data_IF_174988085091
#
_entry.id   IF_174988085091
#
_cell.length_a   1.000
_cell.length_b   1.000
_cell.length_c   1.000
_cell.angle_alpha   90.00
_cell.angle_beta   90.00
_cell.angle_gamma   90.00
#
_symmetry.space_group_name_H-M   'P 1'
#
loop_
_entity.id
_entity.type
_entity.pdbx_description
1 polymer ?
#
# COMPACT_ATOMS: atom_id res chain seq x y z
N UNK A 1 -23.35 30.17 42.56
CA UNK A 1 -24.11 29.98 41.40
C UNK A 1 -23.31 29.95 40.09
N UNK A 2 -22.11 31.19 40.76
CA UNK A 2 -21.34 31.05 39.42
C UNK A 2 -19.80 30.08 38.62
N UNK A 3 -19.90 28.82 39.68
CA UNK A 3 -18.69 27.49 38.96
C UNK A 3 -20.11 27.08 37.83
N UNK A 4 -20.97 27.05 37.97
CA UNK A 4 -21.70 25.86 36.98
C UNK A 4 -21.79 26.64 35.54
N UNK A 5 -21.68 28.37 35.42
CA UNK A 5 -21.64 29.10 34.39
C UNK A 5 -20.34 29.02 33.49
N UNK A 6 -19.22 28.62 34.18
CA UNK A 6 -17.66 28.48 33.96
C UNK A 6 -17.35 27.23 32.87
N UNK A 7 -18.06 26.17 33.73
CA UNK A 7 -18.14 24.71 33.90
C UNK A 7 -19.04 24.19 31.84
N UNK A 8 -20.25 24.99 31.92
CA UNK A 8 -20.92 24.69 30.62
C UNK A 8 -20.08 25.67 29.22
N UNK A 9 -19.55 26.78 29.74
CA UNK A 9 -19.08 28.13 28.71
C UNK A 9 -17.61 26.82 28.36
N UNK A 10 -16.68 26.22 29.25
CA UNK A 10 -15.64 25.14 28.62
C UNK A 10 -16.29 24.41 27.70
N UNK A 11 -16.99 23.11 28.12
CA UNK A 11 -17.78 22.53 27.69
C UNK A 11 -18.04 22.58 25.79
N UNK A 12 -19.07 23.77 26.47
CA UNK A 12 -19.12 24.08 24.73
C UNK A 12 -17.80 24.71 23.94
N UNK A 13 -17.29 24.99 24.49
CA UNK A 13 -16.35 25.95 23.79
C UNK A 13 -15.07 24.30 23.60
N UNK A 14 -14.97 23.20 24.30
CA UNK A 14 -14.17 22.27 23.60
C UNK A 14 -14.98 21.37 22.35
N UNK A 15 -16.63 21.37 22.68
CA UNK A 15 -17.18 21.00 21.80
C UNK A 15 -17.38 21.49 20.39
N UNK A 16 -17.19 22.86 20.48
CA UNK A 16 -17.24 23.93 18.65
C UNK A 16 -15.54 23.20 18.40
N UNK A 17 -14.70 22.92 19.44
CA UNK A 17 -13.29 22.94 18.64
C UNK A 17 -13.55 21.33 18.54
N UNK A 18 -13.94 20.77 19.24
CA UNK A 18 -13.59 19.00 18.96
C UNK A 18 -14.65 19.20 16.80
N UNK A 19 -15.51 19.69 17.26
CA UNK A 19 -16.45 19.54 16.03
C UNK A 19 -15.68 20.39 14.40
N UNK A 20 -14.97 21.47 15.07
CA UNK A 20 -14.08 22.22 14.21
C UNK A 20 -13.36 21.27 13.54
N UNK A 21 -12.22 20.38 13.99
CA UNK A 21 -11.15 19.56 14.13
C UNK A 21 -11.77 18.44 13.30
N UNK A 22 -12.95 17.68 13.30
CA UNK A 22 -13.81 16.83 13.22
C UNK A 22 -14.23 16.99 11.61
N UNK A 23 -14.92 18.60 11.16
CA UNK A 23 -14.91 19.12 9.64
C UNK A 23 -13.89 19.35 9.09
N UNK A 24 -12.54 19.21 9.71
CA UNK A 24 -11.13 19.92 8.39
C UNK A 24 -10.50 18.78 8.72
N UNK A 25 -10.46 18.02 9.13
CA UNK A 25 -9.60 16.82 9.57
C UNK A 25 -10.07 15.85 8.21
N UNK A 26 -9.37 15.30 7.23
CA UNK A 26 -10.02 15.04 5.96
C UNK A 26 -9.67 13.20 6.20
N UNK A 27 -9.18 12.93 7.25
CA UNK A 27 -9.02 10.92 7.50
C UNK A 27 -10.52 10.54 8.30
N UNK A 28 -10.80 11.57 8.89
CA UNK A 28 -12.38 11.22 10.05
C UNK A 28 -13.28 10.90 8.70
N UNK A 29 -14.82 10.27 9.79
CA UNK A 29 -15.74 9.96 8.53
C UNK A 29 -16.82 10.79 9.13
N UNK A 30 -16.96 11.12 7.75
CA UNK A 30 -18.30 12.48 7.63
C UNK A 30 -19.58 11.82 7.77
N UNK A 31 -20.78 12.90 8.55
CA UNK A 31 -21.97 12.36 8.17
C UNK A 31 -22.42 12.68 6.89
N UNK A 32 -22.38 13.89 6.16
CA UNK A 32 -22.51 14.33 5.07
C UNK A 32 -21.39 14.85 4.43
N UNK A 33 -21.32 15.27 3.01
CA UNK A 33 -19.57 15.55 2.37
C UNK A 33 -20.74 17.01 1.64
N UNK A 34 -20.49 18.09 2.20
CA UNK A 34 -21.03 19.35 0.73
C UNK A 34 -20.40 18.76 -0.57
N UNK A 35 -21.00 19.24 -1.16
CA UNK A 35 -20.91 18.69 -3.04
C UNK A 35 -19.25 19.65 -3.59
N UNK A 36 -19.54 20.47 -3.21
CA UNK A 36 -17.92 20.84 -3.63
C UNK A 36 -16.77 19.77 -3.11
N UNK A 37 -16.87 19.55 -1.67
CA UNK A 37 -16.10 18.74 -1.65
C UNK A 37 -15.98 17.44 -1.72
N UNK A 38 -17.19 16.54 -2.31
CA UNK A 38 -17.40 15.11 -2.86
C UNK A 38 -16.53 15.68 -4.18
N UNK A 39 -16.95 16.41 -4.87
CA UNK A 39 -16.15 16.90 -6.47
C UNK A 39 -14.91 16.93 -6.42
N UNK A 40 -14.37 17.80 -5.60
CA UNK A 40 -12.93 17.51 -4.91
C UNK A 40 -12.22 16.04 -4.77
N UNK A 41 -12.75 15.59 -3.97
CA UNK A 41 -12.66 14.50 -3.91
C UNK A 41 -12.39 13.28 -4.96
N UNK A 42 -13.50 13.53 -6.01
CA UNK A 42 -13.95 12.85 -7.63
C UNK A 42 -12.29 12.83 -7.95
N UNK A 43 -12.23 14.54 -8.20
CA UNK A 43 -11.13 14.40 -8.79
C UNK A 43 -9.58 14.40 -8.50
N UNK A 44 -9.35 14.21 -7.25
CA UNK A 44 -8.05 13.73 -6.47
C UNK A 44 -7.92 12.33 -6.59
N UNK A 45 -8.98 11.67 -6.47
CA UNK A 45 -9.09 10.41 -6.46
C UNK A 45 -8.45 9.47 -7.92
N UNK A 46 -9.71 10.50 -8.64
CA UNK A 46 -8.73 9.73 -10.38
C UNK A 46 -7.62 10.27 -10.53
N UNK A 47 -7.14 11.63 -10.36
CA UNK A 47 -5.88 12.23 -10.69
C UNK A 47 -5.16 11.63 -10.02
N UNK A 48 -4.75 11.37 -8.75
CA UNK A 48 -4.01 10.60 -7.99
C UNK A 48 -3.73 9.59 -8.07
N UNK A 49 -4.71 8.32 -8.63
CA UNK A 49 -4.70 6.59 -9.18
C UNK A 49 -4.07 7.14 -10.69
N UNK A 50 -4.57 7.75 -11.34
CA UNK A 50 -3.52 8.24 -12.94
C UNK A 50 -2.47 8.19 -12.71
N UNK A 51 -2.10 9.39 -12.25
CA UNK A 51 -0.68 9.24 -11.91
C UNK A 51 0.49 8.57 -11.50
N UNK A 52 -0.49 7.43 -10.37
CA UNK A 52 0.42 6.47 -10.15
C UNK A 52 0.47 5.08 -11.47
N UNK A 53 -0.33 5.22 -11.89
CA UNK A 53 -0.58 4.07 -12.46
C UNK A 53 0.73 4.36 -14.05
N UNK A 54 -0.07 5.41 -14.55
CA UNK A 54 1.25 6.31 -15.46
C UNK A 54 2.57 6.29 -15.41
N UNK A 55 2.92 6.83 -14.08
CA UNK A 55 4.55 6.64 -13.47
C UNK A 55 4.92 4.88 -13.08
N UNK A 56 3.79 4.26 -12.50
CA UNK A 56 4.35 2.72 -12.94
C UNK A 56 4.27 2.04 -14.23
N UNK A 57 3.87 2.38 -15.23
CA UNK A 57 3.92 2.05 -16.57
C UNK A 57 5.40 2.39 -17.07
N UNK A 58 5.31 3.95 -17.29
CA UNK A 58 6.86 4.58 -17.44
C UNK A 58 7.72 3.88 -16.76
N UNK A 59 7.92 3.73 -15.30
CA UNK A 59 9.50 3.09 -15.00
C UNK A 59 9.22 1.51 -15.21
N UNK A 60 7.96 0.96 -15.39
CA UNK A 60 8.40 -0.90 -15.81
C UNK A 60 9.18 -0.91 -17.19
N UNK A 61 8.93 0.14 -18.44
CA UNK A 61 9.78 0.16 -19.06
C UNK A 61 10.99 0.89 -19.51
N UNK A 62 11.11 1.99 -18.76
CA UNK A 62 12.13 3.11 -18.71
C UNK A 62 12.95 3.29 -17.50
N UNK A 63 14.28 3.35 -17.62
CA UNK A 63 14.89 3.77 -16.38
C UNK A 63 14.85 5.23 -16.40
N UNK A 64 15.48 6.01 -15.22
CA UNK A 64 15.85 7.15 -15.07
C UNK A 64 17.11 7.59 -15.49
N UNK A 65 17.29 8.84 -16.80
CA UNK A 65 18.63 9.20 -17.56
C UNK A 65 19.20 10.14 -16.58
N UNK A 66 18.89 10.88 -15.65
CA UNK A 66 19.50 11.52 -14.78
C UNK A 66 20.48 11.68 -12.99
N UNK A 67 21.40 12.32 -13.24
CA UNK A 67 21.63 11.73 -11.86
C UNK A 67 23.02 11.05 -11.96
N UNK A 68 24.09 10.94 -10.58
CA UNK A 68 24.91 9.87 -10.23
C UNK A 68 24.83 8.56 -9.96
N UNK A 69 23.88 8.31 -9.30
CA UNK A 69 23.76 6.89 -8.84
C UNK A 69 23.24 5.76 -10.21
N UNK A 70 23.43 4.57 -9.40
CA UNK A 70 23.23 3.26 -10.41
C UNK A 70 21.62 3.19 -10.17
N UNK A 71 20.90 3.24 -11.48
CA UNK A 71 19.45 3.73 -11.73
C UNK A 71 18.95 2.24 -12.98
N UNK A 72 17.42 2.03 -12.55
CA UNK A 72 16.80 0.53 -13.21
C UNK A 72 15.40 1.16 -13.69
N UNK A 73 14.88 0.33 -13.98
CA UNK A 73 13.45 -0.10 -14.58
C UNK A 73 12.86 -0.29 -12.74
N UNK A 74 12.21 -0.81 -12.35
CA UNK A 74 11.41 -0.94 -11.33
C UNK A 74 12.39 -2.44 -11.03
N UNK A 75 11.69 -3.27 -12.37
CA UNK A 75 12.54 -4.51 -12.07
C UNK A 75 14.13 -5.17 -12.59
N UNK A 76 14.68 -3.56 -13.14
CA UNK A 76 16.03 -4.11 -12.87
C UNK A 76 16.69 -3.65 -11.69
N UNK A 77 15.71 -3.01 -10.60
CA UNK A 77 16.23 -2.79 -9.57
C UNK A 77 16.40 -3.69 -8.68
N UNK A 78 14.97 -4.78 -8.91
CA UNK A 78 14.70 -5.93 -7.70
C UNK A 78 15.34 -7.20 -7.84
N UNK A 79 15.93 -7.05 -9.50
CA UNK A 79 16.49 -8.21 -10.02
C UNK A 79 18.00 -8.08 -9.72
N UNK A 80 18.78 -6.84 -9.79
CA UNK A 80 20.08 -6.20 -9.45
C UNK A 80 20.59 -6.38 -7.91
N UNK A 81 19.96 -6.22 -7.38
CA UNK A 81 20.19 -6.45 -5.62
C UNK A 81 20.16 -7.79 -4.86
N UNK A 82 19.96 -8.50 -5.95
CA UNK A 82 20.19 -10.10 -5.78
C UNK A 82 19.34 -10.47 -4.14
N UNK A 83 18.46 -9.61 -3.31
CA UNK A 83 18.29 -10.13 -2.23
C UNK A 83 17.29 -11.18 -1.92
N UNK A 84 17.03 -11.85 -0.38
CA UNK A 84 16.21 -12.72 -0.56
C UNK A 84 14.58 -12.44 -0.85
N UNK A 85 14.58 -11.15 -0.58
CA UNK A 85 13.25 -10.85 -0.86
C UNK A 85 13.16 -10.44 -2.45
N UNK A 86 13.59 -10.63 -3.99
CA UNK A 86 13.31 -10.39 -4.77
C UNK A 86 12.02 -11.21 -5.18
N UNK A 87 11.18 -9.94 -5.62
CA UNK A 87 9.90 -10.52 -6.21
C UNK A 87 9.94 -10.90 -7.50
N UNK A 88 8.45 -11.96 -8.12
CA UNK A 88 8.88 -12.62 -9.10
C UNK A 88 8.00 -11.26 -10.13
N UNK A 89 8.46 -10.85 -11.73
CA UNK A 89 8.46 -9.68 -11.79
C UNK A 89 6.88 -9.93 -12.68
N UNK A 90 6.64 -11.10 -13.32
CA UNK A 90 5.56 -11.75 -14.19
C UNK A 90 4.64 -11.64 -12.78
N UNK A 91 4.75 -12.60 -11.88
CA UNK A 91 3.29 -12.16 -10.83
C UNK A 91 3.17 -11.43 -10.26
N UNK A 92 3.84 -10.35 -10.07
CA UNK A 92 3.74 -9.13 -8.99
C UNK A 92 3.32 -8.24 -10.49
N UNK A 93 3.50 -8.07 -11.59
CA UNK A 93 2.86 -7.36 -12.85
C UNK A 93 1.02 -7.71 -12.88
N UNK A 94 1.07 -9.05 -12.93
CA UNK A 94 -0.25 -9.61 -12.69
C UNK A 94 -0.91 -8.95 -11.43
N UNK A 95 0.18 -9.22 -10.26
CA UNK A 95 -0.99 -8.75 -9.72
C UNK A 95 -1.51 -7.18 -9.43
N UNK A 96 -0.52 -6.40 -9.96
CA UNK A 96 -0.61 -4.92 -9.99
C UNK A 96 -1.58 -4.90 -11.00
N UNK A 97 -1.48 -5.44 -11.75
CA UNK A 97 -2.41 -5.27 -13.24
C UNK A 97 -4.15 -5.53 -12.74
N UNK A 98 -4.53 -6.51 -11.91
CA UNK A 98 -5.47 -6.69 -11.66
C UNK A 98 -6.08 -5.88 -10.59
N UNK A 99 -4.69 -5.24 -9.56
CA UNK A 99 -5.00 -4.27 -8.52
C UNK A 99 -5.97 -3.03 -9.30
N UNK A 100 -5.49 -2.57 -10.40
CA UNK A 100 -5.36 -1.25 -11.05
C UNK A 100 -6.84 -1.01 -11.83
N UNK A 101 -7.31 -2.58 -12.31
CA UNK A 101 -8.31 -2.66 -13.08
C UNK A 101 -9.60 -2.92 -11.88
N UNK A 102 -9.42 -3.30 -10.54
CA UNK A 102 -10.06 -3.04 -9.58
C UNK A 102 -10.66 -1.81 -8.82
N UNK A 103 -9.09 -0.93 -9.01
CA UNK A 103 -9.25 0.15 -8.50
C UNK A 103 -10.36 1.22 -9.25
N UNK A 104 -10.19 0.87 -10.38
CA UNK A 104 -11.03 1.48 -12.21
C UNK A 104 -12.48 1.21 -11.09
N UNK A 105 -12.72 0.03 -10.78
CA UNK A 105 -14.36 -0.36 -10.59
C UNK A 105 -14.46 0.73 -8.99
N UNK A 106 -13.47 0.99 -8.42
CA UNK A 106 -13.89 1.83 -7.19
C UNK A 106 -14.02 3.01 -7.61
N UNK A 107 -13.30 3.95 -8.40
CA UNK A 107 -13.45 5.13 -8.97
C UNK A 107 -14.82 5.06 -9.45
N UNK A 108 -15.62 4.22 -10.31
CA UNK A 108 -16.68 4.15 -10.66
C UNK A 108 -17.96 4.31 -9.65
N UNK A 109 -17.75 3.51 -8.56
CA UNK A 109 -18.47 3.43 -7.28
C UNK A 109 -18.67 4.96 -7.29
N UNK A 110 -17.16 6.08 -6.97
CA UNK A 110 -17.56 7.16 -6.86
C UNK A 110 -18.39 8.25 -7.49
N UNK A 111 -18.99 7.83 -8.83
CA UNK A 111 -19.55 8.55 -9.94
C UNK A 111 -21.20 7.86 -9.89
N UNK A 112 -21.17 6.92 -9.08
CA UNK A 112 -22.42 6.62 -9.21
C UNK A 112 -23.78 6.89 -8.83
N UNK A 113 -25.00 6.95 -9.10
CA UNK A 113 -25.87 7.68 -8.49
C UNK A 113 -26.11 7.35 -7.37
N UNK A 114 -26.12 6.22 -6.48
CA UNK A 114 -26.54 5.72 -5.46
C UNK A 114 -25.48 6.54 -4.01
N UNK A 115 -25.89 7.19 -3.42
CA UNK A 115 -25.28 7.78 -2.16
C UNK A 115 -24.75 7.03 -1.29
N UNK A 116 -25.19 5.65 -0.82
CA UNK A 116 -24.73 4.71 -0.30
C UNK A 116 -23.19 4.68 -0.26
N UNK A 117 -22.95 4.32 -1.99
CA UNK A 117 -21.84 3.91 -2.18
C UNK A 117 -20.94 5.05 -2.40
N UNK A 118 -21.45 6.31 -2.62
CA UNK A 118 -20.56 7.22 -3.25
C UNK A 118 -20.32 7.81 -1.46
N UNK A 119 -20.71 7.69 -0.51
CA UNK A 119 -20.54 7.83 1.14
C UNK A 119 -19.76 7.24 1.48
N UNK A 120 -19.52 5.76 0.69
CA UNK A 120 -18.97 4.90 1.51
C UNK A 120 -17.28 4.72 0.67
N UNK A 121 -17.49 5.16 -0.19
CA UNK A 121 -16.11 5.49 -1.39
C UNK A 121 -15.22 6.83 -1.19
N UNK A 122 -16.34 7.85 -0.31
CA UNK A 122 -15.83 9.09 0.11
C UNK A 122 -14.90 8.98 1.38
N UNK A 123 -15.31 8.15 2.40
CA UNK A 123 -15.23 7.82 3.61
C UNK A 123 -13.30 7.19 3.51
N UNK A 124 -13.02 6.57 2.35
CA UNK A 124 -11.92 5.68 2.44
C UNK A 124 -11.09 6.62 1.68
N UNK A 125 -11.43 8.08 0.54
CA UNK A 125 -11.33 8.56 -0.40
C UNK A 125 -9.61 9.18 -0.18
N UNK A 126 -9.87 9.59 1.28
CA UNK A 126 -8.47 10.69 1.49
C UNK A 126 -7.37 9.35 1.50
N UNK A 127 -7.31 8.11 2.06
CA UNK A 127 -6.41 7.02 2.36
C UNK A 127 -5.77 6.98 1.23
N UNK A 128 -7.34 6.53 0.12
CA UNK A 128 -6.45 6.27 -1.11
C UNK A 128 -5.59 7.12 -1.86
N UNK A 129 -6.38 8.23 -1.55
CA UNK A 129 -5.54 9.59 -2.44
C UNK A 129 -4.14 9.47 -1.73
N UNK A 130 -3.83 9.32 -0.44
CA UNK A 130 -2.62 9.46 0.27
C UNK A 130 -2.01 8.15 -0.40
N UNK A 131 -2.39 7.40 -0.09
CA UNK A 131 -1.69 5.68 -0.78
C UNK A 131 -0.99 5.86 -1.69
N UNK A 132 -2.02 6.48 -2.94
CA UNK A 132 -1.22 6.35 -4.37
C UNK A 132 0.05 7.41 -4.65
N UNK A 133 -0.18 8.78 -3.75
CA UNK A 133 1.30 9.49 -3.82
C UNK A 133 1.98 8.89 -2.95
N UNK A 134 2.00 8.26 -1.88
CA UNK A 134 3.27 7.88 -1.14
C UNK A 134 3.97 6.37 -2.46
N UNK A 135 2.70 5.81 -2.85
CA UNK A 135 3.34 4.64 -4.36
C UNK A 135 3.94 5.24 -5.34
N UNK A 136 3.28 6.66 -5.66
CA UNK A 136 4.20 7.46 -6.73
C UNK A 136 5.65 7.54 -6.02
N UNK A 137 5.90 8.16 -5.24
CA UNK A 137 7.22 8.90 -4.49
C UNK A 137 8.07 7.10 -4.76
N UNK A 138 7.44 6.43 -4.10
CA UNK A 138 8.21 5.32 -3.84
C UNK A 138 8.73 4.65 -5.07
N UNK A 139 8.20 4.70 -6.10
CA UNK A 139 8.24 4.50 -7.31
C UNK A 139 9.47 5.21 -8.10
N UNK A 140 9.25 5.97 -7.60
CA UNK A 140 10.45 7.51 -8.10
C UNK A 140 11.63 7.14 -7.39
N UNK A 141 11.76 7.26 -6.16
CA UNK A 141 12.67 6.68 -5.06
C UNK A 141 13.53 5.21 -5.09
N UNK A 142 12.60 4.30 -5.20
CA UNK A 142 13.22 2.93 -6.18
C UNK A 142 14.10 2.94 -6.93
N UNK A 143 13.27 3.98 -8.64
CA UNK A 143 14.09 3.60 -9.63
C UNK A 143 15.34 4.54 -9.71
N UNK A 144 15.85 5.57 -8.53
CA UNK A 144 16.90 5.86 -8.46
C UNK A 144 17.60 5.57 -7.12
N UNK A 145 17.48 4.44 -6.60
CA UNK A 145 17.91 3.89 -5.76
C UNK A 145 18.33 4.14 -4.19
N UNK A 146 17.26 5.22 -4.00
CA UNK A 146 17.16 5.86 -2.67
C UNK A 146 16.23 5.20 -1.70
N UNK A 147 17.15 3.90 -1.64
CA UNK A 147 16.53 2.75 -0.92
C UNK A 147 16.19 3.01 0.76
N UNK A 148 16.47 3.59 1.52
CA UNK A 148 15.70 4.14 2.55
C UNK A 148 14.72 5.29 2.57
N UNK A 149 15.03 6.21 1.58
CA UNK A 149 14.03 7.42 1.70
C UNK A 149 12.41 6.65 0.95
N UNK A 150 13.01 5.41 0.29
CA UNK A 150 11.78 4.39 -0.21
C UNK A 150 10.97 3.87 0.48
N UNK A 151 11.91 2.82 1.49
CA UNK A 151 11.82 1.82 2.52
C UNK A 151 10.81 2.95 3.41
N UNK A 152 11.22 4.11 3.69
CA UNK A 152 10.31 5.23 4.83
C UNK A 152 8.99 5.43 4.37
N UNK A 153 8.97 5.68 2.42
CA UNK A 153 7.48 5.95 2.52
C UNK A 153 6.38 4.67 2.61
N UNK A 154 7.04 3.55 2.19
CA UNK A 154 6.48 1.81 2.27
C UNK A 154 5.93 1.93 3.75
N UNK A 155 7.01 2.53 4.89
CA UNK A 155 6.36 2.60 6.39
C UNK A 155 5.11 3.16 6.60
N UNK A 156 5.05 4.66 6.30
CA UNK A 156 3.93 5.49 6.29
C UNK A 156 2.49 4.91 5.53
N UNK A 157 2.89 4.37 4.51
CA UNK A 157 1.66 3.92 3.71
C UNK A 157 1.18 2.21 4.33
N UNK A 158 1.94 1.88 4.66
CA UNK A 158 1.74 0.47 5.87
C UNK A 158 0.96 1.48 7.14
N UNK A 159 1.67 2.16 7.63
CA UNK A 159 0.15 2.48 9.01
C UNK A 159 -0.83 3.66 8.39
N UNK A 160 -0.97 4.01 7.26
CA UNK A 160 -1.87 4.17 6.76
C UNK A 160 -3.03 3.73 5.81
N UNK A 161 -2.70 2.75 5.26
CA UNK A 161 -3.28 1.46 5.39
C UNK A 161 -4.11 0.78 6.19
N UNK A 162 -3.04 0.24 7.29
CA UNK A 162 -3.39 -0.51 8.39
C UNK A 162 -4.97 0.20 9.29
N UNK A 163 -4.58 1.61 9.45
CA UNK A 163 -4.89 2.54 9.95
C UNK A 163 -6.97 2.28 9.27
N UNK A 164 -6.38 2.51 7.92
CA UNK A 164 -7.85 2.58 7.25
C UNK A 164 -8.49 1.12 6.91
N UNK A 165 -7.98 -0.05 7.09
CA UNK A 165 -8.48 -1.57 7.39
C UNK A 165 -8.97 -1.50 8.73
N UNK A 166 -8.59 -1.10 9.76
CA UNK A 166 -9.02 -1.38 10.82
C UNK A 166 -10.42 -0.05 11.42
N UNK A 167 -10.37 0.84 10.97
CA UNK A 167 -11.40 1.78 10.77
C UNK A 167 -13.03 1.39 9.96
N UNK A 168 -12.14 1.10 8.90
CA UNK A 168 -13.49 0.37 7.58
C UNK A 168 -14.05 -1.10 7.15
N UNK A 169 -13.38 -1.12 8.29
CA UNK A 169 -13.44 -3.26 8.04
C UNK A 169 -15.36 -3.78 7.42
N UNK A 170 -15.84 -2.51 7.69
CA UNK A 170 -17.54 -2.88 7.45
C UNK A 170 -17.86 -2.01 6.05
N UNK A 171 -16.65 -1.90 5.58
CA UNK A 171 -16.80 -1.28 4.10
C UNK A 171 -17.46 -2.06 2.88
N UNK A 172 -18.52 -2.03 1.85
CA UNK A 172 -18.32 -3.03 0.92
C UNK A 172 -17.53 -3.29 0.74
N UNK A 173 -17.09 -5.07 -0.14
CA UNK A 173 -16.27 -5.45 -0.50
C UNK A 173 -15.55 -4.85 -1.32
N UNK A 174 -16.45 -4.73 -2.61
CA UNK A 174 -15.89 -4.41 -3.68
C UNK A 174 -15.30 -2.76 -4.25
N UNK A 175 -15.34 -2.21 -2.42
CA UNK A 175 -14.49 -1.03 -1.87
C UNK A 175 -13.25 -1.63 -1.26
N UNK A 176 -13.72 -2.27 -0.42
CA UNK A 176 -12.61 -2.72 0.44
C UNK A 176 -11.26 -3.66 -0.11
N UNK A 177 -11.54 -4.16 -1.37
CA UNK A 177 -10.49 -4.90 -1.54
C UNK A 177 -9.54 -4.36 -2.61
N UNK A 178 -9.91 -3.65 -3.50
CA UNK A 178 -9.19 -2.29 -4.07
C UNK A 178 -8.75 -1.32 -3.49
N UNK A 179 -9.16 -0.81 -2.40
CA UNK A 179 -8.87 0.35 -1.33
C UNK A 179 -7.79 0.25 -0.59
N UNK A 180 -8.12 -1.34 0.13
CA UNK A 180 -7.73 -1.56 1.51
C UNK A 180 -6.77 -2.96 1.28
N UNK A 181 -8.09 -4.24 0.91
CA UNK A 181 -7.00 -5.06 0.94
C UNK A 181 -5.67 -5.45 0.13
N UNK A 182 -6.37 -5.06 -0.80
CA UNK A 182 -4.95 -5.13 -1.96
C UNK A 182 -3.88 -4.46 -1.96
N UNK A 183 -3.78 -3.24 -1.74
CA UNK A 183 -2.81 -2.24 -1.02
C UNK A 183 -1.87 -2.75 0.40
N UNK A 184 -2.39 -3.13 0.98
CA UNK A 184 -2.30 -3.28 2.06
C UNK A 184 -1.43 -4.40 1.99
N UNK A 185 -2.14 -5.75 1.47
CA UNK A 185 -1.18 -6.80 1.10
C UNK A 185 0.38 -6.22 0.83
N UNK A 186 0.23 -5.83 -0.47
CA UNK A 186 1.46 -5.61 -1.26
C UNK A 186 2.20 -4.39 -0.55
N UNK A 187 1.85 -4.15 0.18
CA UNK A 187 2.74 -2.81 0.53
C UNK A 187 3.49 -3.97 1.84
N UNK A 188 2.72 -4.53 2.39
CA UNK A 188 3.17 -5.56 3.60
C UNK A 188 4.72 -6.21 3.24
N UNK A 189 4.36 -6.82 1.65
CA UNK A 189 5.58 -7.52 0.94
C UNK A 189 6.60 -6.61 0.57
N UNK A 190 6.18 -5.46 0.13
CA UNK A 190 7.40 -4.57 -0.15
C UNK A 190 7.85 -3.87 0.83
N UNK A 191 7.63 -3.76 2.24
CA UNK A 191 7.95 -3.48 3.03
C UNK A 191 9.21 -4.15 3.42
N UNK A 192 9.43 -5.52 2.94
CA UNK A 192 10.70 -6.50 3.47
C UNK A 192 11.31 -6.56 2.17
N UNK A 193 11.06 -6.50 1.31
CA UNK A 193 11.79 -6.30 -0.02
C UNK A 193 12.37 -4.74 -0.33
N UNK A 194 11.84 -3.92 -0.18
CA UNK A 194 12.58 -2.38 0.09
C UNK A 194 13.84 -2.32 1.09
N UNK A 195 13.37 -2.90 2.34
CA UNK A 195 13.77 -2.86 3.93
C UNK A 195 15.09 -3.54 3.78
N UNK A 196 14.92 -5.09 2.66
CA UNK A 196 16.11 -5.75 2.72
C UNK A 196 17.45 -5.04 1.51
N UNK A 197 16.70 -4.37 0.32
CA UNK A 197 17.37 -3.98 -0.70
C UNK A 197 18.30 -2.15 -0.20
N UNK A 198 17.42 -1.84 1.08
CA UNK A 198 18.42 -0.24 2.05
C UNK A 198 19.18 -0.82 2.72
N UNK A 199 19.19 -2.32 3.32
CA UNK A 199 20.50 -2.75 4.28
C UNK A 199 21.11 -3.51 3.43
N UNK A 200 20.82 -4.02 2.41
CA UNK A 200 22.03 -4.49 1.40
C UNK A 200 21.96 -5.71 1.85
N UNK A 201 20.89 -6.68 2.07
CA UNK A 201 21.14 -7.84 3.17
C UNK A 201 21.70 -9.42 1.94
N UNK A 202 23.19 -9.13 2.11
CA UNK A 202 23.72 -10.62 0.99
C UNK A 202 24.03 -11.76 2.39
N UNK A 203 24.34 -11.44 3.53
CA UNK A 203 25.23 -12.09 4.92
C UNK A 203 24.15 -13.48 5.16
N UNK A 204 24.71 -14.25 5.48
CA UNK A 204 24.04 -15.29 6.28
C UNK A 204 22.98 -15.27 6.83
N UNK A 205 23.26 -14.36 7.95
CA UNK A 205 22.48 -14.14 9.20
C UNK A 205 21.42 -12.95 8.45
N UNK A 206 21.65 -12.59 7.51
CA UNK A 206 20.25 -11.73 6.83
C UNK A 206 19.55 -13.01 6.27
N UNK A 207 19.71 -13.85 5.08
CA UNK A 207 19.01 -14.75 4.94
C UNK A 207 17.95 -15.68 5.80
N UNK A 208 19.08 -16.07 7.15
CA UNK A 208 18.40 -16.43 8.16
C UNK A 208 16.72 -16.21 8.37
N UNK A 209 16.86 -14.39 9.03
CA UNK A 209 16.17 -13.47 9.44
C UNK A 209 14.98 -13.49 8.18
N UNK A 210 15.57 -13.70 6.96
CA UNK A 210 14.67 -13.35 5.70
C UNK A 210 13.44 -14.73 5.75
N UNK A 211 14.02 -15.62 5.95
CA UNK A 211 13.00 -16.81 6.24
C UNK A 211 12.02 -16.91 7.25
N UNK A 212 12.60 -16.85 8.18
CA UNK A 212 12.09 -15.87 9.60
C UNK A 212 10.58 -15.03 9.35
N UNK A 213 10.83 -13.71 8.38
CA UNK A 213 10.30 -12.97 7.93
C UNK A 213 9.17 -13.21 6.98
N UNK A 214 9.77 -14.34 5.92
CA UNK A 214 8.49 -14.88 4.96
C UNK A 214 7.53 -16.01 5.99
N UNK A 215 7.90 -16.71 6.87
CA UNK A 215 6.47 -16.76 8.00
C UNK A 215 5.80 -16.01 8.63
N UNK A 216 6.35 -14.58 8.73
CA UNK A 216 5.76 -13.55 9.34
C UNK A 216 4.43 -12.99 8.12
N UNK A 217 4.90 -13.01 7.28
CA UNK A 217 4.01 -12.93 5.99
C UNK A 217 2.90 -13.79 5.91
N UNK A 218 2.86 -14.99 6.31
CA UNK A 218 2.01 -16.48 6.10
C UNK A 218 1.26 -16.19 6.93
N UNK A 219 1.98 -15.74 8.47
CA UNK A 219 0.94 -15.65 9.97
C UNK A 219 0.18 -13.83 9.46
N UNK A 220 0.40 -13.21 9.27
CA UNK A 220 -0.35 -11.89 8.93
C UNK A 220 -1.67 -12.06 8.36
N UNK A 221 -1.26 -13.25 6.47
CA UNK A 221 -2.24 -13.18 6.06
C UNK A 221 -3.72 -14.21 7.05
N UNK A 222 -2.82 -14.79 7.72
CA UNK A 222 -3.62 -15.71 8.41
C UNK A 222 -4.26 -15.43 9.91
N UNK A 223 -3.57 -14.00 10.08
CA UNK A 223 -4.01 -13.71 11.40
C UNK A 223 -5.72 -12.68 10.78
N UNK A 224 -5.29 -12.07 9.90
CA UNK A 224 -6.51 -11.17 8.96
C UNK A 224 -8.08 -12.13 8.71
N UNK A 225 -7.21 -13.95 8.12
CA UNK A 225 -8.37 -14.55 7.91
C UNK A 225 -8.81 -15.16 8.91
N UNK A 226 -8.65 -15.21 10.53
CA UNK A 226 -8.50 -15.96 11.37
C UNK A 226 -9.66 -15.12 12.31
N UNK A 227 -9.37 -13.62 12.54
CA UNK A 227 -9.50 -12.45 13.05
C UNK A 227 -10.79 -11.90 12.73
N UNK A 228 -10.50 -11.46 10.76
CA UNK A 228 -11.08 -10.40 10.19
C UNK A 228 -12.22 -11.22 9.46
N UNK A 229 -12.27 -12.61 9.10
CA UNK A 229 -12.57 -13.42 8.31
C UNK A 229 -12.30 -13.01 6.58
N UNK A 230 -11.81 -12.18 6.61
CA UNK A 230 -11.18 -11.66 5.10
C UNK A 230 -10.67 -12.54 4.18
N UNK A 231 -11.16 -13.67 3.92
CA UNK A 231 -10.56 -14.59 2.93
C UNK A 231 -9.78 -13.68 2.01
N UNK A 232 -10.25 -12.55 1.36
CA UNK A 232 -9.13 -11.99 0.17
C UNK A 232 -8.11 -11.36 0.64
N UNK A 233 -7.87 -11.20 1.99
CA UNK A 233 -6.80 -10.54 2.64
C UNK A 233 -5.66 -11.66 2.89
N UNK A 234 -6.32 -12.94 2.89
CA UNK A 234 -5.61 -13.87 3.40
C UNK A 234 -5.11 -14.36 2.32
N UNK A 235 -5.64 -14.69 1.20
CA UNK A 235 -5.32 -15.00 -0.21
C UNK A 235 -4.43 -13.75 -0.34
N UNK A 236 -4.95 -12.82 -0.83
CA UNK A 236 -3.88 -11.60 -1.45
C UNK A 236 -2.32 -11.95 -0.38
N UNK A 237 -2.08 -12.02 0.32
CA UNK A 237 -0.99 -11.97 1.58
C UNK A 237 -0.25 -12.83 1.38
N UNK A 238 -1.13 -14.26 1.19
CA UNK A 238 -0.32 -15.72 1.00
C UNK A 238 0.39 -15.40 -0.28
N UNK A 239 -0.78 -15.38 -1.32
CA UNK A 239 -0.39 -16.07 -2.37
C UNK A 239 0.53 -15.29 -3.66
N UNK A 240 0.48 -13.98 -3.38
CA UNK A 240 1.13 -12.89 -3.95
C UNK A 240 3.06 -12.85 -3.09
N UNK A 241 2.96 -12.43 -2.04
CA UNK A 241 3.97 -12.70 -1.21
C UNK A 241 5.04 -13.95 -0.89
N UNK A 242 4.29 -15.05 -0.63
CA UNK A 242 4.95 -16.29 -0.46
C UNK A 242 5.05 -17.10 -2.74
N UNK A 243 4.32 -16.74 -3.17
CA UNK A 243 4.90 -17.21 -4.21
C UNK A 243 5.51 -16.61 -4.95
N UNK A 244 5.69 -15.09 -5.21
CA UNK A 244 6.65 -14.53 -5.96
C UNK A 244 7.71 -14.58 -5.16
N UNK A 245 8.13 -15.13 -3.77
CA UNK A 245 9.41 -14.74 -2.90
C UNK A 245 9.93 -16.61 -2.78
N UNK A 246 9.26 -17.54 -3.09
CA UNK A 246 9.59 -18.91 -2.53
C UNK A 246 9.46 -19.35 -4.41
N UNK A 247 9.22 -18.73 -5.06
CA UNK A 247 9.74 -19.73 -6.97
C UNK A 247 10.71 -18.83 -6.80
N UNK A 248 10.93 -17.64 -6.59
CA UNK A 248 12.52 -16.62 -7.00
C UNK A 248 13.52 -17.75 -5.68
N UNK A 249 13.28 -17.87 -4.33
CA UNK A 249 14.14 -18.62 -3.85
C UNK A 249 14.63 -19.81 -4.57
N UNK A 250 13.58 -20.63 -5.06
CA UNK A 250 13.76 -22.15 -5.45
C UNK A 250 14.13 -21.78 -6.72
N UNK A 251 14.49 -21.08 -7.69
CA UNK A 251 14.56 -21.13 -8.80
C UNK A 251 16.29 -20.50 -8.70
N UNK A 252 17.13 -19.50 -7.91
CA UNK A 252 18.14 -19.57 -7.52
C UNK A 252 18.97 -20.44 -6.99
N UNK A 253 18.23 -20.99 -6.04
CA UNK A 253 19.02 -22.08 -5.33
C UNK A 253 19.18 -23.42 -6.19
N UNK A 254 18.79 -24.04 -7.07
CA UNK A 254 18.61 -24.73 -8.20
C UNK A 254 19.54 -24.28 -9.45
N UNK A 255 19.69 -23.12 -9.84
CA UNK A 255 20.80 -22.75 -10.71
C UNK A 255 21.63 -22.85 -9.53
N UNK A 256 21.90 -22.32 -8.64
CA UNK A 256 23.33 -21.82 -7.63
C UNK A 256 24.11 -23.36 -7.90
N UNK A 257 23.04 -24.39 -7.26
CA UNK A 257 23.47 -26.28 -7.22
C UNK A 257 23.56 -26.66 -8.36
N UNK A 258 22.88 -26.10 -9.24
CA UNK A 258 23.50 -26.53 -10.88
C UNK A 258 25.08 -26.08 -10.93
N UNK A 259 25.32 -24.81 -11.05
CA UNK A 259 26.88 -23.99 -11.17
C UNK A 259 27.60 -24.42 -10.38
N UNK A 260 27.69 -25.37 -9.12
CA UNK A 260 28.35 -25.73 -8.45
C UNK A 260 29.25 -27.73 -8.83
N UNK A 261 28.01 -27.72 -9.37
CA UNK A 261 28.18 -29.25 -9.81
C UNK A 261 29.38 -29.43 -11.12
N UNK A 262 29.13 -28.33 -12.33
CA UNK A 262 29.92 -28.01 -13.49
C UNK A 262 31.42 -27.19 -13.10
N UNK A 263 31.54 -26.81 -12.20
CA UNK A 263 32.94 -26.27 -11.67
C UNK A 263 33.93 -27.40 -11.02
#
# INVERSE_FOLDING_TARGET
MSENNTSEGVAQTLQTAHERVHSVNPFMDRESYPTGSLRSYKILTAASWLLLVVTSIYYTFNAPTEGKHHRGTIWHQNSHRHTPFALNSIITSIYMIVLYILQVGYCWHLYSENEVYVKAAADVGSHFIFNNLLMFGFVHLWCRSHFWLAEMLIIINFFNLSALYFKHSRTPRFIHIPVVSGPLAINYVLLFTVGAAAVNAHSLPARILANIMIWSIMGYGFFFLVAYKDYTMGFQATSVGQAAQIINGMVNDSWRCIKWQFN
#
